data_IF_958487022780
#
_entry.id   IF_958487022780
#
_cell.length_a   1.000
_cell.length_b   1.000
_cell.length_c   1.000
_cell.angle_alpha   90.00
_cell.angle_beta   90.00
_cell.angle_gamma   90.00
#
_symmetry.space_group_name_H-M   'P 1'
#
loop_
_entity.id
_entity.type
_entity.pdbx_description
1 polymer ?
#
# COMPACT_ATOMS: atom_id res chain seq x y z
N UNK A 1 -9.00 -69.40 32.91
CA UNK A 1 -8.92 -69.03 31.74
C UNK A 1 -9.14 -67.09 31.70
N UNK A 2 -7.99 -66.39 31.86
CA UNK A 2 -8.24 -65.28 31.72
C UNK A 2 -8.20 -64.24 31.03
N UNK A 3 -8.83 -63.64 30.77
CA UNK A 3 -9.42 -62.74 28.84
C UNK A 3 -9.11 -61.57 29.38
N UNK A 4 -8.26 -61.22 29.53
CA UNK A 4 -7.33 -59.67 29.59
C UNK A 4 -8.33 -58.80 28.38
N UNK A 5 -9.25 -58.17 28.51
CA UNK A 5 -9.66 -57.08 27.37
C UNK A 5 -8.56 -55.91 27.48
N UNK A 6 -7.82 -55.93 26.08
CA UNK A 6 -7.37 -54.35 26.10
C UNK A 6 -8.20 -53.41 25.71
N UNK A 7 -8.29 -52.55 26.20
CA UNK A 7 -9.33 -51.59 26.28
C UNK A 7 -8.15 -50.36 25.34
N UNK A 8 -8.10 -50.72 24.05
CA UNK A 8 -7.50 -49.58 23.02
C UNK A 8 -7.95 -47.87 23.16
N UNK A 9 -7.63 -47.49 24.11
CA UNK A 9 -8.05 -45.63 24.43
C UNK A 9 -7.78 -44.88 22.53
N UNK A 10 -8.46 -44.85 21.63
CA UNK A 10 -8.15 -43.68 21.01
C UNK A 10 -8.11 -42.54 21.51
N UNK A 11 -6.61 -41.82 21.53
CA UNK A 11 -6.76 -40.37 21.62
C UNK A 11 -6.96 -39.83 20.42
N UNK A 12 -8.01 -39.10 20.44
CA UNK A 12 -8.16 -38.27 19.06
C UNK A 12 -7.45 -37.24 19.33
N UNK A 13 -6.40 -36.72 18.58
CA UNK A 13 -5.79 -35.68 18.40
C UNK A 13 -6.47 -34.67 17.98
N UNK A 14 -7.53 -34.05 18.56
CA UNK A 14 -8.12 -32.71 18.12
C UNK A 14 -6.81 -31.73 17.81
N UNK A 15 -6.92 -31.35 16.78
CA UNK A 15 -5.79 -30.36 16.02
C UNK A 15 -6.49 -29.26 16.29
N UNK A 16 -6.55 -28.56 17.31
CA UNK A 16 -6.60 -27.20 17.39
C UNK A 16 -6.08 -26.34 16.06
N UNK A 17 -7.23 -25.93 15.00
CA UNK A 17 -6.15 -25.21 13.96
C UNK A 17 -6.03 -24.05 14.55
N UNK A 18 -4.92 -23.28 14.51
CA UNK A 18 -4.75 -21.83 15.04
C UNK A 18 -5.35 -21.21 14.20
N UNK A 19 -6.64 -20.35 14.98
CA UNK A 19 -6.76 -19.32 13.84
C UNK A 19 -5.60 -18.50 13.00
N UNK A 20 -6.35 -19.06 11.41
CA UNK A 20 -5.77 -17.62 10.43
C UNK A 20 -5.51 -16.33 11.42
N UNK A 21 -4.29 -15.94 11.54
CA UNK A 21 -4.21 -14.29 12.02
C UNK A 21 -4.98 -13.82 10.44
N UNK A 22 -6.45 -13.40 10.36
CA UNK A 22 -6.69 -12.23 9.58
C UNK A 22 -5.72 -11.57 8.82
N UNK A 23 -5.68 -12.00 7.38
CA UNK A 23 -5.10 -10.38 7.14
C UNK A 23 -6.15 -9.39 6.86
N UNK A 24 -5.99 -8.45 7.32
CA UNK A 24 -6.93 -7.26 7.55
C UNK A 24 -7.47 -7.22 6.12
N UNK A 25 -9.23 -7.58 6.85
CA UNK A 25 -9.69 -7.54 5.27
C UNK A 25 -9.20 -6.17 4.17
N UNK A 26 -9.10 -6.40 3.12
CA UNK A 26 -8.69 -4.84 2.44
C UNK A 26 -10.00 -4.33 2.05
N UNK A 27 -9.64 -3.24 2.17
CA UNK A 27 -10.79 -1.92 2.02
C UNK A 27 -10.99 -1.79 0.45
N UNK A 28 -12.42 -1.62 -0.16
CA UNK A 28 -12.75 -2.10 -1.00
C UNK A 28 -11.78 -0.62 -2.21
N UNK A 29 -11.28 0.37 -1.23
CA UNK A 29 -10.75 1.52 -2.16
C UNK A 29 -8.94 1.48 -1.74
N UNK A 30 -8.18 0.17 -1.45
CA UNK A 30 -7.03 -0.17 -1.28
C UNK A 30 -6.25 -0.12 -2.50
N UNK A 31 -6.74 -0.69 -3.41
CA UNK A 31 -6.24 -0.66 -4.57
C UNK A 31 -5.96 0.49 -4.88
N UNK A 32 -6.72 1.71 -5.07
CA UNK A 32 -7.07 3.07 -5.36
C UNK A 32 -5.87 4.24 -4.52
N UNK A 33 -5.40 3.68 -2.94
CA UNK A 33 -4.36 4.18 -2.18
C UNK A 33 -3.45 3.90 -2.58
N UNK A 34 -3.31 2.48 -2.71
CA UNK A 34 -1.88 1.64 -3.30
C UNK A 34 -1.27 2.57 -4.89
N UNK A 35 -2.19 2.74 -5.34
CA UNK A 35 -2.15 3.30 -6.56
C UNK A 35 -1.44 5.32 -6.76
N UNK A 36 -2.45 5.78 -5.72
CA UNK A 36 -2.21 7.17 -5.27
C UNK A 36 -0.99 7.25 -4.17
N UNK A 37 -0.23 6.33 -3.23
CA UNK A 37 0.94 6.19 -2.85
C UNK A 37 2.08 6.23 -3.85
N UNK A 38 2.19 5.16 -4.82
CA UNK A 38 2.44 5.15 -5.77
C UNK A 38 3.41 6.60 -6.56
N UNK A 39 2.51 7.00 -6.70
CA UNK A 39 1.70 8.35 -7.34
C UNK A 39 2.94 9.43 -7.18
N UNK A 40 2.67 9.58 -5.51
CA UNK A 40 3.04 10.22 -4.68
C UNK A 40 4.96 9.83 -4.92
N UNK A 41 4.62 9.29 -4.65
CA UNK A 41 6.39 8.86 -4.77
C UNK A 41 7.28 9.02 -6.34
N UNK A 42 6.55 8.92 -7.38
CA UNK A 42 6.86 9.28 -8.15
C UNK A 42 7.13 10.78 -8.20
N UNK A 43 5.83 11.59 -8.10
CA UNK A 43 6.24 12.99 -8.01
C UNK A 43 6.77 13.84 -7.36
N UNK A 44 7.44 12.70 -5.94
CA UNK A 44 8.21 13.00 -5.13
C UNK A 44 9.56 13.34 -5.40
N UNK A 45 10.10 12.31 -6.45
CA UNK A 45 11.21 12.43 -7.47
C UNK A 45 11.23 12.81 -8.58
N UNK A 46 10.31 12.95 -9.56
CA UNK A 46 10.12 13.84 -10.90
C UNK A 46 10.29 15.27 -10.78
N UNK A 47 9.48 15.55 -9.44
CA UNK A 47 8.87 17.08 -9.46
C UNK A 47 10.47 17.76 -8.94
N UNK A 48 11.23 17.32 -7.76
CA UNK A 48 12.72 17.43 -7.62
C UNK A 48 13.68 17.66 -8.51
N UNK A 49 13.50 17.11 -9.79
CA UNK A 49 14.64 17.00 -10.56
C UNK A 49 14.20 17.87 -11.95
N UNK A 50 13.03 18.30 -11.76
CA UNK A 50 12.52 19.24 -12.68
C UNK A 50 12.32 20.52 -12.17
N UNK A 51 13.17 20.77 -11.18
CA UNK A 51 12.98 22.13 -10.41
C UNK A 51 12.16 22.70 -9.69
N UNK A 52 11.10 21.60 -9.23
CA UNK A 52 9.60 22.11 -8.44
C UNK A 52 10.06 22.78 -6.57
N UNK A 53 11.35 22.62 -6.69
CA UNK A 53 11.97 22.85 -5.20
C UNK A 53 10.80 23.05 -4.01
N UNK A 54 10.02 22.10 -4.11
CA UNK A 54 8.81 21.68 -3.27
C UNK A 54 9.21 21.08 -2.29
N UNK A 55 10.41 20.56 -1.43
CA UNK A 55 11.14 20.06 -0.54
C UNK A 55 10.43 18.74 -0.35
N UNK A 56 9.87 18.52 1.23
CA UNK A 56 9.59 17.27 1.43
C UNK A 56 8.00 17.15 1.44
N UNK A 57 7.42 18.04 0.58
CA UNK A 57 5.89 18.45 -0.22
C UNK A 57 5.28 16.38 -0.04
N UNK A 58 5.55 16.42 -0.93
CA UNK A 58 5.14 14.66 -1.09
C UNK A 58 5.38 13.52 -0.23
N UNK A 59 6.47 13.72 0.67
CA UNK A 59 6.58 12.98 1.35
C UNK A 59 5.00 13.31 2.73
N UNK A 60 5.55 14.50 3.11
CA UNK A 60 4.29 15.04 3.74
C UNK A 60 3.15 14.60 3.72
N UNK A 61 2.49 14.75 2.37
CA UNK A 61 1.28 14.14 1.54
C UNK A 61 1.12 12.38 1.62
N UNK A 62 2.24 12.00 1.73
CA UNK A 62 2.20 10.30 2.18
C UNK A 62 2.39 10.28 3.48
N UNK A 63 2.91 11.32 4.41
CA UNK A 63 2.54 10.73 5.96
C UNK A 63 1.15 10.98 6.44
N UNK A 64 0.69 12.33 5.85
CA UNK A 64 -0.88 12.33 5.70
C UNK A 64 -1.56 10.94 5.76
N UNK A 65 -1.81 10.71 4.28
CA UNK A 65 -2.36 9.33 3.87
C UNK A 65 -1.81 7.94 4.64
N UNK A 66 -1.00 7.99 5.46
CA UNK A 66 -1.25 6.65 5.95
C UNK A 66 -1.16 7.03 7.28
N UNK A 67 -1.07 7.68 7.96
CA UNK A 67 -1.82 8.37 9.13
C UNK A 67 -3.33 8.23 9.24
N UNK A 68 -3.77 8.99 8.14
CA UNK A 68 -5.41 8.98 8.21
C UNK A 68 -6.14 7.28 7.41
N UNK A 69 -5.39 6.91 6.71
CA UNK A 69 -6.37 5.32 5.95
C UNK A 69 -5.23 4.16 6.49
N UNK A 70 -3.64 4.16 7.46
CA UNK A 70 -3.45 3.06 7.63
C UNK A 70 -2.51 2.89 8.50
N UNK A 71 -2.84 3.70 9.88
CA UNK A 71 -1.81 4.25 10.63
C UNK A 71 -1.06 3.44 11.44
N UNK A 72 -0.96 2.13 11.06
CA UNK A 72 -0.26 0.48 11.23
C UNK A 72 -0.26 -0.86 10.89
N UNK A 73 0.44 -1.64 10.67
CA UNK A 73 -0.08 -2.87 10.79
C UNK A 73 0.11 -2.88 8.86
N UNK A 74 0.16 -4.07 8.40
CA UNK A 74 0.45 -4.65 6.88
C UNK A 74 -0.33 -3.83 6.00
N UNK A 75 -1.12 -2.94 6.10
CA UNK A 75 -1.64 -2.03 5.50
C UNK A 75 -0.59 -0.64 5.30
N UNK A 76 -0.32 -0.29 5.89
CA UNK A 76 0.53 0.87 6.64
C UNK A 76 2.02 0.54 5.54
N UNK A 77 2.32 -1.22 5.63
CA UNK A 77 3.25 -1.43 5.21
C UNK A 77 3.37 -1.34 3.63
N UNK A 78 2.30 -1.78 3.10
CA UNK A 78 2.11 -1.81 1.63
C UNK A 78 2.24 -0.47 1.23
N UNK A 79 1.22 0.50 1.59
CA UNK A 79 1.16 2.06 0.77
C UNK A 79 2.38 2.37 0.87
N UNK A 80 3.71 2.33 1.98
CA UNK A 80 4.66 2.90 2.17
C UNK A 80 5.56 1.77 0.71
N UNK A 81 5.37 0.51 0.82
CA UNK A 81 6.22 -0.13 -0.19
C UNK A 81 5.78 0.52 -1.90
N UNK A 82 4.04 1.11 -1.77
CA UNK A 82 3.43 1.54 -3.02
C UNK A 82 4.55 3.02 -3.57
N UNK A 83 4.53 4.29 -2.68
CA UNK A 83 5.60 4.80 -2.50
C UNK A 83 6.80 4.65 -2.74
N UNK A 84 7.41 3.75 -2.01
CA UNK A 84 9.01 3.68 -2.80
C UNK A 84 9.15 3.53 -3.91
N UNK A 85 8.11 2.34 -4.28
CA UNK A 85 8.30 1.64 -5.67
C UNK A 85 8.42 2.43 -6.67
N UNK A 86 7.21 3.51 -6.51
CA UNK A 86 7.12 4.98 -7.55
C UNK A 86 8.62 5.80 -7.38
N UNK A 87 8.65 6.23 -6.29
CA UNK A 87 10.11 6.74 -6.09
C UNK A 87 11.34 6.37 -6.61
N UNK A 88 12.02 5.38 -6.76
CA UNK A 88 12.73 4.41 -7.09
C UNK A 88 12.82 3.61 -8.42
N UNK A 89 11.56 3.69 -8.88
CA UNK A 89 11.49 3.23 -9.97
C UNK A 89 11.69 4.40 -11.51
N UNK A 90 11.20 5.39 -10.88
CA UNK A 90 11.57 6.82 -11.80
C UNK A 90 13.05 7.15 -11.10
N UNK A 91 13.40 7.17 -10.15
CA UNK A 91 15.02 7.14 -9.68
C UNK A 91 15.84 6.45 -10.82
N UNK A 92 15.43 5.10 -11.06
CA UNK A 92 16.41 4.48 -11.76
C UNK A 92 16.19 4.95 -13.68
N UNK A 93 14.92 5.69 -13.71
CA UNK A 93 14.78 5.59 -15.37
C UNK A 93 14.83 7.17 -15.93
N UNK A 94 15.03 7.74 -15.07
CA UNK A 94 15.20 9.45 -15.17
C UNK A 94 15.85 10.02 -14.25
N UNK A 95 17.64 10.38 -14.92
CA UNK A 95 18.61 11.34 -13.97
C UNK A 95 18.48 12.47 -14.17
N UNK A 96 17.83 13.24 -15.24
CA UNK A 96 17.26 14.64 -15.94
C UNK A 96 16.13 14.68 -15.51
N UNK A 97 15.24 16.12 -15.55
CA UNK A 97 14.30 16.42 -16.26
C UNK A 97 14.21 16.37 -17.94
N UNK A 98 13.35 15.69 -18.09
CA UNK A 98 13.35 15.40 -19.75
C UNK A 98 11.33 15.84 -20.15
N UNK A 99 10.99 16.32 -21.92
CA UNK A 99 10.04 16.58 -21.98
C UNK A 99 9.02 15.13 -21.56
N UNK A 100 9.18 13.39 -21.56
CA UNK A 100 8.86 12.79 -20.95
C UNK A 100 8.30 12.92 -19.65
N UNK A 101 9.64 12.95 -18.53
CA UNK A 101 9.27 13.05 -17.48
C UNK A 101 8.33 14.53 -17.05
N UNK A 102 8.32 15.45 -18.07
CA UNK A 102 7.27 16.85 -17.53
C UNK A 102 5.95 16.06 -18.20
N UNK A 103 5.75 15.27 -18.69
CA UNK A 103 4.69 14.62 -18.82
C UNK A 103 4.09 13.64 -18.41
N UNK A 104 4.90 12.86 -17.85
CA UNK A 104 4.67 11.59 -16.82
C UNK A 104 4.05 12.44 -15.48
N UNK A 105 4.76 13.54 -14.88
CA UNK A 105 3.89 14.59 -13.66
C UNK A 105 2.58 15.21 -14.19
N UNK A 106 2.76 15.45 -15.27
CA UNK A 106 1.22 15.88 -15.84
C UNK A 106 0.12 14.87 -15.98
N UNK A 107 0.36 13.99 -15.82
CA UNK A 107 -0.60 12.40 -16.02
C UNK A 107 -0.75 12.18 -14.78
N UNK A 108 0.26 12.07 -13.59
CA UNK A 108 0.18 11.71 -12.64
C UNK A 108 -0.68 13.04 -11.68
N UNK A 109 -0.28 14.06 -11.71
CA UNK A 109 -1.13 14.60 -11.07
C UNK A 109 -2.75 15.05 -11.75
N UNK A 110 -3.21 14.60 -12.58
CA UNK A 110 -4.62 13.92 -12.86
C UNK A 110 -5.28 13.04 -12.65
N UNK A 111 -4.40 11.79 -12.75
CA UNK A 111 -4.37 10.69 -11.87
C UNK A 111 -4.54 10.73 -10.74
N UNK A 112 -3.98 11.23 -9.96
CA UNK A 112 -3.94 11.50 -8.62
C UNK A 112 -5.18 12.67 -8.07
N UNK A 113 -5.27 13.03 -8.92
CA UNK A 113 -6.83 14.20 -8.39
C UNK A 113 -7.53 13.45 -8.47
N UNK A 114 -8.14 12.42 -10.19
CA UNK A 114 -8.91 11.59 -10.21
C UNK A 114 -9.47 10.72 -9.29
N UNK A 115 -8.16 9.85 -8.49
CA UNK A 115 -8.03 8.70 -7.67
C UNK A 115 -8.76 9.42 -5.99
N UNK A 116 -8.03 10.81 -5.72
CA UNK A 116 -8.67 11.36 -4.17
C UNK A 116 -10.11 11.67 -4.51
N UNK A 117 -10.49 12.06 -5.59
CA UNK A 117 -12.08 12.35 -5.93
C UNK A 117 -13.07 11.06 -5.88
N UNK A 118 -12.28 9.80 -6.56
CA UNK A 118 -13.22 8.43 -6.15
C UNK A 118 -13.10 7.89 -5.11
N UNK A 119 -12.24 8.16 -4.31
CA UNK A 119 -12.19 7.87 -2.85
C UNK A 119 -12.57 8.71 -2.18
N UNK A 120 -12.92 10.28 -2.28
CA UNK A 120 -13.76 10.54 -1.34
C UNK A 120 -15.16 10.61 -1.61
N UNK A 121 -15.55 10.78 -2.93
CA UNK A 121 -16.97 10.30 -3.31
C UNK A 121 -18.19 8.85 -2.38
N UNK A 122 -16.89 7.77 -2.40
CA UNK A 122 -17.26 6.45 -1.72
C UNK A 122 -17.40 6.42 -0.20
N UNK A 123 -15.90 7.65 0.07
CA UNK A 123 -16.41 7.98 2.05
C UNK A 123 -17.84 8.80 2.41
N UNK A 124 -18.58 9.46 1.50
CA UNK A 124 -20.11 10.90 1.47
C UNK A 124 -20.79 9.78 1.45
N UNK A 125 -21.31 8.74 1.28
CA UNK A 125 -22.17 7.69 1.24
C UNK A 125 -22.02 6.84 2.59
#
# INVERSE_FOLDING_TARGET
MFRRALLFASLALIAAGAPARGEVAAAPFDGSLQRLAEILGALHYLRDICGANEGQKWRNEMQALVDAEAPQGARRARLIASFNRGFRGYQQSYRTCTPAADLVIRRYLEEGSKLIRDVTARYAN
#
